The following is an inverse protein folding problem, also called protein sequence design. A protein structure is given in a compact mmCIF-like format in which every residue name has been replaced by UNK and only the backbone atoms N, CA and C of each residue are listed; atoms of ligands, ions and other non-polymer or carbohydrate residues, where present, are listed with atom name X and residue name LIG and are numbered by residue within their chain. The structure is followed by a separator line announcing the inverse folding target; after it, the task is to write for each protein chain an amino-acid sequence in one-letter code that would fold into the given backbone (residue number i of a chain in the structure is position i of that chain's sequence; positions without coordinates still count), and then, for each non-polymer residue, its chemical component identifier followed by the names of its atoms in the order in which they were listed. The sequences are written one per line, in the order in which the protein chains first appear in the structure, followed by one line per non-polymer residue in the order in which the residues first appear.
data_IF_894474228372
#
_entry.id   IF_894474228372
#
_cell.length_a   1.000
_cell.length_b   1.000
_cell.length_c   1.000
_cell.angle_alpha   90.00
_cell.angle_beta   90.00
_cell.angle_gamma   90.00
#
_symmetry.space_group_name_H-M   'P 1'
#
loop_
_entity.id
_entity.type
_entity.pdbx_description
1 polymer ?
#
# COMPACT_ATOMS: atom_id res chain seq x y z
N UNK A 1 -54.13 -20.84 -13.08
CA UNK A 1 -52.99 -20.14 -13.19
C UNK A 1 -51.95 -21.44 -13.70
N UNK A 2 -51.04 -21.09 -14.40
CA UNK A 2 -50.31 -21.57 -15.17
C UNK A 2 -48.90 -21.97 -14.71
N UNK A 3 -48.97 -23.30 -14.77
CA UNK A 3 -47.66 -24.25 -14.44
C UNK A 3 -46.25 -23.07 -14.83
N UNK A 4 -46.54 -22.83 -16.02
CA UNK A 4 -45.41 -21.67 -16.94
C UNK A 4 -44.86 -20.19 -16.16
N UNK A 5 -46.11 -20.14 -15.26
CA UNK A 5 -46.25 -18.53 -14.68
C UNK A 5 -45.05 -18.90 -13.17
N UNK A 6 -45.80 -20.56 -12.45
CA UNK A 6 -44.78 -21.14 -11.12
C UNK A 6 -42.94 -21.24 -11.21
N UNK A 7 -42.87 -21.56 -12.59
CA UNK A 7 -41.43 -22.02 -13.25
C UNK A 7 -40.35 -20.47 -13.86
N UNK A 8 -41.62 -19.51 -14.05
CA UNK A 8 -40.80 -18.02 -14.29
C UNK A 8 -40.43 -17.19 -12.82
N UNK A 9 -41.49 -17.61 -11.97
CA UNK A 9 -41.46 -16.96 -10.46
C UNK A 9 -40.29 -17.55 -9.44
N UNK A 10 -39.60 -19.10 -10.05
CA UNK A 10 -38.62 -19.59 -9.58
C UNK A 10 -37.10 -19.22 -10.28
N UNK A 11 -37.28 -18.89 -11.13
CA UNK A 11 -35.94 -18.61 -12.00
C UNK A 11 -35.69 -17.38 -11.41
N UNK A 12 -36.35 -15.89 -11.06
CA UNK A 12 -36.13 -14.65 -10.53
C UNK A 12 -35.22 -14.46 -9.20
N UNK A 13 -35.31 -16.03 -8.24
CA UNK A 13 -34.83 -15.79 -7.18
C UNK A 13 -33.13 -16.16 -6.95
N UNK A 14 -32.88 -16.66 -8.15
CA UNK A 14 -31.17 -16.85 -8.42
C UNK A 14 -30.73 -15.60 -9.39
N UNK A 15 -30.82 -14.79 -9.19
CA UNK A 15 -29.89 -13.32 -9.59
C UNK A 15 -28.76 -13.42 -8.47
N UNK A 16 -27.63 -13.65 -8.87
CA UNK A 16 -26.15 -13.36 -8.27
C UNK A 16 -26.43 -12.18 -7.86
N UNK A 17 -26.74 -11.72 -6.50
CA UNK A 17 -26.99 -10.39 -5.48
C UNK A 17 -25.00 -9.91 -5.93
N UNK A 18 -24.80 -8.73 -6.87
CA UNK A 18 -23.62 -8.70 -6.64
C UNK A 18 -22.84 -8.73 -5.28
N UNK A 19 -21.84 -9.05 -5.27
CA UNK A 19 -21.09 -9.58 -3.76
C UNK A 19 -20.92 -7.74 -3.42
N UNK A 20 -20.93 -7.27 -1.99
CA UNK A 20 -20.65 -6.45 -1.76
C UNK A 20 -18.77 -5.87 -2.10
N UNK A 21 -18.53 -6.81 -1.59
CA UNK A 21 -16.62 -7.13 -2.68
C UNK A 21 -16.47 -6.42 -3.83
N UNK A 22 -17.29 -6.59 -4.54
CA UNK A 22 -16.99 -5.71 -5.97
C UNK A 22 -17.02 -4.25 -5.83
N UNK A 23 -17.63 -3.53 -5.01
CA UNK A 23 -17.67 -1.92 -4.87
C UNK A 23 -15.53 -1.69 -4.72
N UNK A 24 -15.14 -2.38 -3.87
CA UNK A 24 -13.72 -2.11 -3.60
C UNK A 24 -12.49 -2.83 -3.74
N UNK A 25 -12.96 -3.55 -5.06
CA UNK A 25 -12.19 -4.45 -6.05
C UNK A 25 -10.98 -4.13 -7.15
N UNK A 26 -10.00 -4.49 -7.27
CA UNK A 26 -9.85 -3.86 -8.68
C UNK A 26 -9.11 -5.49 -9.23
N UNK A 27 -9.05 -5.66 -10.26
CA UNK A 27 -8.09 -6.73 -10.65
C UNK A 27 -6.53 -6.48 -10.65
N UNK A 28 -5.79 -7.45 -9.89
CA UNK A 28 -4.23 -7.68 -9.76
C UNK A 28 -3.54 -7.68 -11.26
N UNK A 29 -3.08 -6.39 -11.74
CA UNK A 29 -2.16 -6.57 -13.18
C UNK A 29 -0.75 -6.81 -12.74
N UNK A 30 -0.49 -6.43 -11.59
CA UNK A 30 1.06 -6.07 -11.58
C UNK A 30 1.70 -7.13 -11.22
N UNK A 31 1.20 -7.75 -9.92
CA UNK A 31 2.18 -8.51 -8.93
C UNK A 31 1.55 -10.28 -8.88
N UNK A 32 2.15 -11.54 -8.65
CA UNK A 32 2.03 -12.52 -8.44
C UNK A 32 2.57 -12.86 -6.50
N UNK A 33 1.96 -13.63 -6.17
CA UNK A 33 2.17 -14.45 -5.09
C UNK A 33 3.74 -15.10 -4.96
N UNK A 34 4.32 -14.89 -4.40
CA UNK A 34 5.47 -14.78 -4.28
C UNK A 34 6.87 -14.19 -4.44
N UNK A 35 5.99 -13.23 -4.88
CA UNK A 35 7.56 -11.64 -5.23
C UNK A 35 7.91 -10.95 -4.04
N UNK A 36 9.40 -10.85 -4.53
CA UNK A 36 9.98 -10.14 -3.07
C UNK A 36 10.60 -8.70 -3.68
N UNK A 37 10.18 -7.95 -2.99
CA UNK A 37 11.16 -6.23 -3.32
C UNK A 37 11.95 -6.11 -2.42
N UNK A 38 12.70 -6.48 -2.50
CA UNK A 38 14.41 -5.69 -1.58
C UNK A 38 14.69 -4.18 -1.80
N UNK A 39 14.66 -3.38 -0.07
CA UNK A 39 15.10 -2.01 -0.01
C UNK A 39 16.50 -1.62 0.58
N UNK A 40 17.34 -1.21 -0.04
CA UNK A 40 18.14 -0.13 0.98
C UNK A 40 17.91 0.82 1.47
N UNK A 41 17.63 1.70 2.79
CA UNK A 41 17.19 2.86 3.43
C UNK A 41 18.23 3.58 3.66
N UNK A 42 18.43 4.44 3.12
CA UNK A 42 19.25 6.37 3.94
C UNK A 42 18.67 6.75 4.61
N UNK A 43 18.76 7.55 4.99
CA UNK A 43 18.66 8.83 6.02
C UNK A 43 19.57 9.88 5.39
N UNK A 44 18.52 11.09 4.98
CA UNK A 44 19.73 12.42 4.65
C UNK A 44 19.01 13.24 5.80
N UNK A 45 19.99 14.08 6.55
CA UNK A 45 19.87 15.34 7.17
C UNK A 45 21.08 16.43 6.90
N UNK A 46 21.17 17.67 6.31
CA UNK A 46 21.39 18.46 6.02
C UNK A 46 21.79 18.00 4.29
N UNK A 47 23.20 17.72 4.35
CA UNK A 47 24.39 17.07 2.95
C UNK A 47 24.77 15.45 3.93
N UNK A 48 24.33 15.04 4.62
CA UNK A 48 24.86 13.92 5.21
C UNK A 48 24.00 12.87 4.75
N UNK A 49 24.92 11.64 4.18
CA UNK A 49 23.85 10.64 3.54
C UNK A 49 24.61 9.41 4.59
N UNK A 50 23.57 8.85 5.56
CA UNK A 50 23.54 7.86 6.07
C UNK A 50 22.90 6.48 6.24
N UNK A 51 23.88 5.26 5.51
CA UNK A 51 23.20 3.72 5.02
C UNK A 51 22.21 3.76 6.50
N UNK A 52 20.74 3.85 6.27
CA UNK A 52 19.60 3.90 7.63
C UNK A 52 19.38 2.02 7.94
N UNK A 53 19.48 1.27 7.04
CA UNK A 53 19.00 -0.24 7.16
C UNK A 53 18.45 -0.79 5.84
N UNK A 54 17.50 -1.65 5.73
CA UNK A 54 16.47 -2.23 4.93
C UNK A 54 15.17 -2.35 5.39
N UNK A 55 14.31 -2.42 4.06
CA UNK A 55 13.13 -3.43 3.65
C UNK A 55 12.99 -4.11 2.73
N UNK A 56 12.04 -5.09 3.26
CA UNK A 56 11.33 -5.93 2.41
C UNK A 56 10.14 -6.51 2.01
N UNK A 57 9.71 -6.21 1.49
CA UNK A 57 8.26 -6.23 0.78
C UNK A 57 7.97 -7.69 0.54
N UNK A 58 7.23 -8.48 0.79
CA UNK A 58 6.91 -9.98 0.38
C UNK A 58 5.43 -10.29 0.25
N UNK A 59 5.05 -11.14 -1.18
CA UNK A 59 3.39 -11.19 -1.15
C UNK A 59 3.66 -12.82 -1.30
N UNK A 60 2.50 -12.92 -0.33
CA UNK A 60 2.18 -14.84 -0.68
C UNK A 60 1.14 -15.05 -0.86
N UNK A 61 0.54 -16.35 -0.98
CA UNK A 61 -0.77 -17.18 -1.14
C UNK A 61 -1.24 -17.15 0.15
N UNK A 62 -2.65 -17.14 0.48
CA UNK A 62 -3.40 -17.09 2.05
C UNK A 62 -4.55 -17.35 1.79
N UNK A 63 -4.57 -18.10 3.44
CA UNK A 63 -6.06 -18.24 3.28
C UNK A 63 -7.06 -17.27 4.46
N UNK A 64 -7.59 -16.72 3.96
CA UNK A 64 -8.83 -15.73 4.89
C UNK A 64 -9.96 -16.35 5.08
N UNK A 65 -10.29 -16.98 6.30
CA UNK A 65 -11.63 -17.56 6.92
C UNK A 65 -11.79 -18.42 5.51
N UNK A 66 -11.33 -19.52 5.34
CA UNK A 66 -11.29 -20.41 4.21
C UNK A 66 -11.26 -20.03 3.11
N UNK A 67 -11.08 -18.76 2.53
CA UNK A 67 -11.18 -18.11 1.12
C UNK A 67 -9.79 -17.68 0.74
N UNK A 68 -9.69 -17.74 -0.80
CA UNK A 68 -7.89 -17.71 -1.35
C UNK A 68 -7.93 -16.20 -1.12
N UNK A 69 -6.29 -15.52 -0.45
CA UNK A 69 -6.05 -14.56 -0.07
C UNK A 69 -4.88 -14.61 -0.57
N UNK A 70 -4.50 -12.97 -0.57
CA UNK A 70 -2.99 -12.73 -0.47
C UNK A 70 -2.64 -11.80 1.13
N UNK A 71 -1.26 -12.30 1.38
CA UNK A 71 -0.94 -11.71 2.22
C UNK A 71 0.61 -11.11 2.09
N UNK A 72 0.89 -9.51 2.32
CA UNK A 72 2.04 -8.60 2.14
C UNK A 72 2.26 -8.65 3.33
N UNK A 73 3.44 -8.42 3.54
CA UNK A 73 4.51 -8.03 4.45
C UNK A 73 5.65 -7.35 3.99
N UNK A 74 5.56 -6.32 4.34
CA UNK A 74 6.80 -5.13 4.98
C UNK A 74 7.08 -5.20 5.98
N UNK A 75 8.43 -5.65 6.10
CA UNK A 75 9.37 -5.90 7.21
C UNK A 75 10.68 -4.58 7.06
N UNK A 76 10.75 -3.61 8.05
CA UNK A 76 12.03 -2.62 8.10
C UNK A 76 12.80 -2.90 9.08
N UNK A 77 13.92 -2.31 9.27
CA UNK A 77 15.10 -2.53 10.35
C UNK A 77 15.92 -1.77 9.72
N UNK A 78 16.36 -0.88 10.80
CA UNK A 78 17.67 -0.35 10.75
C UNK A 78 18.57 -1.36 11.18
N UNK A 79 20.02 -0.89 10.47
CA UNK A 79 21.50 -1.51 10.71
C UNK A 79 21.54 -1.03 12.20
N UNK A 80 22.90 -2.28 12.40
CA UNK A 80 23.57 -2.05 13.85
C UNK A 80 23.75 -0.34 14.55
N UNK A 81 24.40 -0.10 13.40
CA UNK A 81 25.22 1.62 13.20
C UNK A 81 24.13 2.24 13.73
N UNK A 82 22.81 2.34 13.04
CA UNK A 82 22.04 3.58 13.26
C UNK A 82 21.57 3.17 14.68
N UNK A 83 21.00 1.44 15.00
CA UNK A 83 20.67 1.11 16.19
C UNK A 83 21.38 1.85 17.24
N UNK A 84 21.94 2.11 17.52
CA UNK A 84 22.81 3.23 18.37
C UNK A 84 22.04 4.41 18.94
N UNK A 85 21.73 4.81 17.83
CA UNK A 85 21.03 6.19 17.66
C UNK A 85 19.44 6.21 17.64
N UNK A 86 19.27 5.75 16.79
CA UNK A 86 17.44 4.88 16.47
C UNK A 86 16.86 3.66 16.16
N UNK A 87 16.70 2.81 17.12
CA UNK A 87 16.08 1.53 16.65
C UNK A 87 15.04 1.43 16.00
N UNK A 88 14.66 0.79 14.83
CA UNK A 88 13.71 0.66 13.83
C UNK A 88 13.73 -0.97 13.67
N UNK A 89 12.30 -1.25 13.80
CA UNK A 89 11.89 -2.65 13.77
C UNK A 89 10.57 -2.99 13.32
N UNK A 90 10.30 -2.35 12.52
CA UNK A 90 8.61 -2.54 11.89
C UNK A 90 7.84 -3.59 10.77
N UNK A 91 6.96 -4.13 11.34
CA UNK A 91 6.33 -5.28 10.59
C UNK A 91 4.76 -4.73 9.94
N UNK A 92 4.45 -4.30 8.97
CA UNK A 92 3.25 -4.17 8.63
C UNK A 92 3.15 -5.36 7.39
N UNK A 93 1.75 -5.54 8.27
CA UNK A 93 1.05 -6.55 7.40
C UNK A 93 -0.41 -6.51 6.62
N UNK A 94 -0.66 -7.05 5.79
CA UNK A 94 -2.15 -6.57 4.83
C UNK A 94 -2.70 -8.25 4.80
N UNK A 95 -3.92 -8.52 4.67
CA UNK A 95 -3.87 -9.40 3.98
C UNK A 95 -5.44 -8.67 3.22
N UNK A 96 -5.59 -9.28 1.91
CA UNK A 96 -6.19 -9.00 1.06
C UNK A 96 -6.64 -9.85 -0.15
N UNK A 97 -8.11 -9.61 -0.71
CA UNK A 97 -8.59 -11.14 -1.54
C UNK A 97 -7.51 -10.78 -3.08
N UNK A 98 -7.86 -11.68 -3.84
CA UNK A 98 -6.86 -11.28 -4.99
C UNK A 98 -7.07 -10.28 -5.92
N UNK A 99 -8.68 -9.64 -5.66
CA UNK A 99 -8.89 -8.49 -6.27
C UNK A 99 -8.67 -7.23 -5.06
N UNK A 100 -7.76 -7.79 -4.68
CA UNK A 100 -7.02 -6.63 -3.73
C UNK A 100 -7.98 -5.65 -2.73
N UNK A 101 -9.08 -6.58 -2.67
CA UNK A 101 -10.10 -5.65 -1.08
C UNK A 101 -9.53 -5.94 -0.19
N UNK A 102 -9.26 -4.84 0.87
CA UNK A 102 -8.88 -4.86 1.92
C UNK A 102 -9.77 -6.56 3.27
N UNK A 103 -9.00 -6.94 3.99
CA UNK A 103 -9.78 -8.33 4.55
C UNK A 103 -8.71 -7.52 6.40
N UNK A 104 -7.15 -7.80 5.77
CA UNK A 104 -6.91 -7.43 7.68
C UNK A 104 -5.59 -6.62 7.03
N UNK A 105 -5.20 -5.57 8.47
CA UNK A 105 -4.02 -5.07 8.65
C UNK A 105 -3.31 -5.20 9.82
N UNK A 106 -2.98 -5.14 9.21
CA UNK A 106 -1.75 -4.80 11.02
C UNK A 106 -0.11 -4.28 11.11
N UNK A 107 -0.01 -3.04 11.63
CA UNK A 107 1.29 -2.44 11.60
C UNK A 107 1.98 -2.60 13.31
N UNK A 108 3.03 -3.21 13.28
CA UNK A 108 3.70 -3.71 14.48
C UNK A 108 5.04 -2.97 14.53
N UNK A 109 5.27 -1.93 15.27
CA UNK A 109 5.98 -0.71 15.26
C UNK A 109 7.13 -0.74 16.46
N UNK A 110 8.39 -0.80 16.41
CA UNK A 110 9.44 -0.97 17.64
C UNK A 110 10.31 0.52 16.87
N UNK A 111 9.82 1.59 17.41
CA UNK A 111 10.69 2.52 16.93
C UNK A 111 11.31 3.76 18.20
N UNK A 112 12.83 3.59 18.66
CA UNK A 112 13.42 4.58 19.22
C UNK A 112 13.15 3.13 20.68
N UNK A 113 12.72 2.02 20.95
CA UNK A 113 12.62 1.26 21.92
C UNK A 113 10.92 1.61 22.15
N UNK A 114 10.11 1.97 21.53
CA UNK A 114 8.68 2.43 21.83
C UNK A 114 7.89 1.17 20.84
N UNK A 115 7.57 0.51 21.39
CA UNK A 115 6.38 -0.45 20.58
C UNK A 115 5.23 -0.21 20.36
N UNK A 116 3.97 -0.08 19.21
CA UNK A 116 3.19 0.25 18.89
C UNK A 116 2.46 -0.95 17.99
N UNK A 117 1.12 -0.89 18.57
CA UNK A 117 0.23 -2.29 17.37
C UNK A 117 -0.68 -1.73 17.08
N UNK A 118 -1.03 -1.15 15.36
CA UNK A 118 -2.34 -0.74 15.01
C UNK A 118 -2.57 -2.12 14.20
N UNK A 119 -4.29 -2.10 14.93
CA UNK A 119 -4.93 -3.29 13.39
C UNK A 119 -6.23 -3.14 13.12
N UNK A 120 -6.68 -3.61 12.00
CA UNK A 120 -7.83 -3.27 10.99
C UNK A 120 -8.56 -4.20 10.40
N UNK A 121 -9.38 -4.91 10.62
CA UNK A 121 -9.91 -5.59 10.31
C UNK A 121 -11.72 -5.14 9.72
N UNK A 122 -11.19 -5.57 8.00
CA UNK A 122 -12.32 -5.20 7.54
C UNK A 122 -13.49 -5.67 6.94
N UNK A 123 -14.85 -5.62 6.95
CA UNK A 123 -16.01 -6.62 6.30
C UNK A 123 -16.96 -5.65 5.40
N UNK A 124 -17.69 -5.94 4.52
CA UNK A 124 -18.49 -5.32 3.99
C UNK A 124 -19.89 -5.76 3.65
N UNK A 125 -20.80 -4.93 4.08
CA UNK A 125 -22.22 -4.98 4.04
C UNK A 125 -22.98 -4.11 3.57
N UNK A 126 -24.31 -4.07 3.51
CA UNK A 126 -25.04 -3.11 2.28
C UNK A 126 -24.46 -2.03 1.83
N UNK A 127 -23.75 -2.59 1.05
CA UNK A 127 -22.88 -1.17 -0.09
C UNK A 127 -21.63 -0.50 0.95
N UNK A 128 -21.67 -0.77 2.08
CA UNK A 128 -20.60 -0.08 2.99
C UNK A 128 -18.98 -0.92 3.53
N UNK A 129 -18.52 -0.31 4.03
CA UNK A 129 -17.31 -0.88 4.49
C UNK A 129 -17.23 -0.63 5.97
N UNK A 130 -17.12 -1.68 6.50
CA UNK A 130 -17.18 -2.12 8.46
C UNK A 130 -16.16 -2.19 8.54
N UNK A 131 -15.03 -1.13 9.43
CA UNK A 131 -14.22 -1.04 9.91
C UNK A 131 -13.96 -1.74 11.80
N UNK A 132 -12.96 -2.50 12.27
CA UNK A 132 -13.18 -2.78 13.38
C UNK A 132 -11.48 -2.68 13.30
N UNK A 133 -11.14 -1.78 14.77
CA UNK A 133 -9.59 -1.42 14.45
C UNK A 133 -9.28 -1.25 15.94
N UNK A 134 -8.42 -1.64 16.57
CA UNK A 134 -7.32 -1.91 17.40
C UNK A 134 -6.26 -1.43 17.86
N UNK A 135 -6.08 -0.07 18.42
CA UNK A 135 -4.40 0.55 18.76
C UNK A 135 -4.10 0.41 20.25
N UNK A 136 -3.16 -0.01 20.27
CA UNK A 136 -2.28 -0.68 21.47
C UNK A 136 -1.17 0.61 21.06
N UNK A 137 -1.04 1.63 22.18
CA UNK A 137 -0.02 2.42 22.27
C UNK A 137 1.02 2.32 22.81
N UNK A 138 2.10 3.06 23.29
CA UNK A 138 3.48 3.49 23.44
C UNK A 138 3.85 3.18 24.74
N UNK A 139 2.36 3.07 25.30
CA UNK A 139 2.33 2.43 27.04
C UNK A 139 1.50 1.08 27.06
N UNK A 140 1.72 0.39 26.12
CA UNK A 140 0.35 -0.83 26.51
C UNK A 140 -1.15 -0.68 26.17
N UNK A 141 -1.50 0.97 26.58
CA UNK A 141 -3.04 0.99 26.80
C UNK A 141 -3.91 0.54 25.03
N UNK A 142 -4.77 0.28 25.29
CA UNK A 142 -5.47 -0.79 24.03
C UNK A 142 -6.75 0.21 23.73
N UNK A 143 -7.09 0.79 22.69
CA UNK A 143 -8.27 1.58 22.38
C UNK A 143 -9.08 0.84 20.97
N UNK A 144 -10.11 0.91 21.15
CA UNK A 144 -10.61 -0.16 20.07
C UNK A 144 -11.79 0.55 19.47
N UNK A 145 -12.87 1.07 18.69
CA UNK A 145 -13.45 1.60 17.61
C UNK A 145 -13.85 0.62 16.82
N UNK A 146 -15.12 0.84 16.52
CA UNK A 146 -15.76 0.19 15.18
C UNK A 146 -16.39 1.50 14.25
N UNK A 147 -16.46 1.39 12.98
CA UNK A 147 -16.60 2.35 12.37
C UNK A 147 -17.48 1.89 10.76
N UNK A 148 -18.43 2.55 10.36
CA UNK A 148 -18.64 2.24 9.25
C UNK A 148 -18.49 3.76 8.19
N UNK A 149 -17.88 2.99 7.05
CA UNK A 149 -17.68 3.96 5.98
C UNK A 149 -18.51 3.74 4.51
N UNK A 150 -19.29 4.95 3.89
CA UNK A 150 -19.97 4.56 2.71
C UNK A 150 -19.00 4.19 1.53
N UNK A 151 -17.37 5.12 1.33
CA UNK A 151 -16.64 4.48 0.42
C UNK A 151 -15.61 3.36 0.94
N UNK A 152 -14.89 2.94 0.19
CA UNK A 152 -13.87 1.54 0.17
C UNK A 152 -12.52 2.18 0.89
N UNK A 153 -12.58 2.23 2.26
CA UNK A 153 -11.48 2.14 3.08
C UNK A 153 -10.37 1.10 2.72
N UNK A 154 -9.06 1.97 2.87
CA UNK A 154 -7.77 1.17 2.42
C UNK A 154 -6.61 1.18 3.65
N UNK A 155 -5.76 0.79 3.83
CA UNK A 155 -4.41 0.66 4.53
C UNK A 155 -3.49 0.80 3.64
N UNK A 156 -2.03 1.48 4.17
CA UNK A 156 -1.16 1.48 3.37
C UNK A 156 -0.65 0.68 2.66
N UNK A 157 -0.78 -0.75 3.42
CA UNK A 157 0.20 -1.70 2.44
C UNK A 157 -1.37 -1.93 1.28
N UNK A 158 -2.38 -1.98 1.53
CA UNK A 158 -3.65 -2.53 0.43
C UNK A 158 -3.50 -1.74 -0.65
N UNK A 159 -3.49 -0.29 -0.24
CA UNK A 159 -3.25 0.80 -1.22
C UNK A 159 -1.87 0.85 -2.17
N UNK A 160 -0.98 0.85 -1.23
CA UNK A 160 0.23 -0.16 -2.23
C UNK A 160 -0.19 -0.92 -3.43
N UNK A 161 -0.85 -2.03 -2.80
CA UNK A 161 -0.63 -2.86 -3.45
C UNK A 161 -1.97 -3.09 -4.69
N UNK A 162 -3.08 -1.91 -4.70
CA UNK A 162 -4.17 -1.31 -5.78
C UNK A 162 -3.80 -0.47 -6.31
N UNK A 163 -2.43 0.71 -5.76
CA UNK A 163 -1.58 1.34 -6.86
C UNK A 163 -1.13 0.96 -7.82
N UNK A 164 -0.35 -0.43 -7.62
CA UNK A 164 0.32 -0.81 -8.84
C UNK A 164 -0.39 -1.51 -9.79
N UNK A 165 -1.45 -1.81 -9.53
CA UNK A 165 -2.78 -1.79 -10.43
C UNK A 165 -3.11 -0.85 -11.17
N UNK A 166 -3.15 0.64 -10.87
CA UNK A 166 -3.87 1.11 -11.90
C UNK A 166 -3.23 1.42 -13.34
N UNK A 167 -4.42 1.72 -14.16
CA UNK A 167 -3.39 2.20 -15.26
C UNK A 167 -3.68 3.52 -15.40
N UNK A 168 -2.42 3.99 -15.30
CA UNK A 168 -1.41 5.81 -15.52
C UNK A 168 -1.62 5.73 -16.97
N UNK A 169 -2.22 5.29 -18.43
CA UNK A 169 -1.90 5.46 -19.55
C UNK A 169 -2.45 6.74 -19.62
N UNK A 170 -3.41 6.89 -19.09
CA UNK A 170 -4.28 8.49 -18.85
C UNK A 170 -4.40 9.73 -18.36
N UNK A 171 -3.66 9.23 -17.58
CA UNK A 171 -2.94 10.56 -16.39
C UNK A 171 -2.32 11.19 -16.88
N UNK A 172 -2.68 12.88 -16.06
CA UNK A 172 -2.09 14.08 -16.95
C UNK A 172 -1.69 14.86 -15.85
N UNK A 173 -0.50 15.16 -15.52
CA UNK A 173 0.00 15.81 -14.67
C UNK A 173 -1.05 16.54 -14.42
N UNK A 174 -0.94 16.51 -12.85
CA UNK A 174 -1.74 17.05 -11.82
C UNK A 174 -2.42 16.39 -11.28
N UNK A 175 -3.03 15.21 -11.91
CA UNK A 175 -4.27 14.44 -11.64
C UNK A 175 -4.48 13.88 -10.04
N UNK A 176 -5.44 14.12 -9.47
CA UNK A 176 -5.55 13.85 -8.04
C UNK A 176 -6.29 12.31 -7.79
N UNK A 177 -5.89 11.58 -6.73
CA UNK A 177 -6.39 9.97 -6.62
C UNK A 177 -6.72 10.43 -5.36
N UNK A 178 -7.90 10.56 -4.60
CA UNK A 178 -8.08 10.32 -3.16
C UNK A 178 -8.94 9.24 -2.33
N UNK A 179 -8.86 9.15 -1.42
CA UNK A 179 -8.82 7.81 -1.35
C UNK A 179 -9.47 7.59 0.49
N UNK A 180 -10.14 6.95 1.15
CA UNK A 180 -9.97 7.19 2.58
C UNK A 180 -9.07 5.84 2.74
N UNK A 181 -8.32 6.22 4.21
CA UNK A 181 -7.36 5.14 4.48
C UNK A 181 -7.33 5.06 6.54
N UNK A 182 -7.75 4.11 6.50
CA UNK A 182 -7.24 3.82 8.03
C UNK A 182 -5.71 4.07 8.98
N UNK A 183 -5.57 4.50 9.71
CA UNK A 183 -4.49 4.65 10.42
C UNK A 183 -4.67 4.52 11.98
N UNK A 184 -4.53 3.99 13.19
CA UNK A 184 -4.65 4.14 14.43
C UNK A 184 -5.88 3.86 14.59
N UNK A 185 -6.65 4.65 15.18
CA UNK A 185 -7.56 4.95 15.45
C UNK A 185 -8.70 5.49 14.50
N UNK A 186 -7.48 5.62 13.71
CA UNK A 186 -8.65 6.99 12.96
C UNK A 186 -8.90 6.47 11.68
N UNK A 187 -9.37 7.28 10.19
CA UNK A 187 -9.52 7.22 8.95
C UNK A 187 -9.58 8.55 8.34
N UNK A 188 -8.68 8.80 7.48
CA UNK A 188 -8.13 9.84 6.99
C UNK A 188 -8.12 9.91 5.22
N UNK A 189 -8.47 11.13 4.89
CA UNK A 189 -8.39 11.53 3.76
C UNK A 189 -6.78 11.59 3.34
N UNK A 190 -6.40 10.40 1.97
CA UNK A 190 -5.31 10.95 1.64
C UNK A 190 -5.07 11.30 -0.15
N UNK A 191 -4.56 11.74 -0.52
CA UNK A 191 -4.33 11.95 -1.50
C UNK A 191 -3.19 12.01 -2.39
N UNK A 192 -3.04 11.32 -3.63
CA UNK A 192 -2.12 10.51 -4.19
C UNK A 192 -2.09 12.17 -5.59
N UNK A 193 -0.92 12.88 -5.91
CA UNK A 193 -1.14 13.45 -7.17
C UNK A 193 -0.02 12.88 -8.43
N UNK A 194 -0.28 12.94 -9.32
CA UNK A 194 0.51 12.52 -10.44
C UNK A 194 1.14 14.03 -10.81
N UNK A 195 2.48 13.46 -11.26
CA UNK A 195 3.61 14.08 -11.15
C UNK A 195 4.18 14.31 -12.45
N UNK A 196 3.93 13.06 -13.71
CA UNK A 196 4.36 13.03 -14.47
C UNK A 196 5.66 11.86 -14.60
N UNK A 197 6.34 11.78 -15.59
CA UNK A 197 7.11 10.85 -15.96
C UNK A 197 8.63 10.93 -15.68
N UNK A 198 9.41 10.43 -15.42
CA UNK A 198 10.65 11.32 -15.54
C UNK A 198 11.76 9.61 -15.35
N UNK A 199 13.15 9.81 -15.95
CA UNK A 199 14.02 8.00 -15.99
C UNK A 199 14.87 8.94 -14.41
N UNK A 200 15.13 8.13 -14.06
CA UNK A 200 15.28 7.88 -12.66
C UNK A 200 16.83 7.06 -12.63
N UNK A 201 18.35 7.66 -12.60
CA UNK A 201 19.06 6.52 -12.67
C UNK A 201 19.65 5.72 -11.26
N UNK A 202 19.65 4.38 -11.22
CA UNK A 202 20.34 3.94 -9.63
C UNK A 202 21.53 4.47 -9.74
N UNK A 203 21.57 4.66 -8.14
CA UNK A 203 22.82 4.81 -7.95
C UNK A 203 23.89 4.03 -7.91
N UNK A 204 23.88 2.85 -7.06
CA UNK A 204 24.23 1.10 -7.15
C UNK A 204 24.68 0.85 -8.36
N UNK A 205 23.51 0.51 -8.85
CA UNK A 205 23.40 -0.45 -10.05
C UNK A 205 23.76 0.23 -11.47
N UNK A 206 23.59 1.80 -11.36
CA UNK A 206 23.63 2.42 -12.60
C UNK A 206 22.96 2.60 -13.62
N UNK A 207 21.15 1.57 -13.59
CA UNK A 207 20.72 1.14 -14.42
C UNK A 207 19.43 2.78 -14.43
N UNK A 208 19.03 2.99 -15.74
CA UNK A 208 18.27 3.39 -15.57
C UNK A 208 16.49 3.32 -15.48
N UNK A 209 15.80 4.00 -14.80
CA UNK A 209 14.58 3.30 -15.19
C UNK A 209 13.57 4.57 -15.47
N UNK A 210 12.55 4.04 -16.56
CA UNK A 210 11.19 5.19 -16.96
C UNK A 210 10.61 5.20 -15.72
N UNK A 211 10.12 5.84 -15.03
CA UNK A 211 9.45 6.03 -13.95
C UNK A 211 7.96 7.33 -13.97
N UNK A 212 6.88 6.66 -13.27
CA UNK A 212 5.84 7.18 -12.86
C UNK A 212 6.23 8.00 -11.99
N UNK A 213 6.12 9.32 -11.62
CA UNK A 213 5.80 10.05 -10.46
C UNK A 213 4.62 10.00 -9.62
N UNK A 214 4.84 9.75 -8.53
CA UNK A 214 3.41 10.17 -7.73
C UNK A 214 3.85 11.16 -6.16
N UNK A 215 3.35 11.88 -6.00
CA UNK A 215 3.43 12.56 -4.66
C UNK A 215 2.27 12.38 -3.53
N UNK A 216 2.50 11.47 -2.56
CA UNK A 216 1.43 11.65 -1.28
C UNK A 216 1.12 12.99 -1.03
N UNK A 217 0.22 13.73 -0.50
CA UNK A 217 0.16 15.27 0.03
C UNK A 217 -0.54 15.21 1.27
N UNK A 218 -0.20 15.88 1.82
CA UNK A 218 -1.50 16.07 2.62
C UNK A 218 -2.05 18.03 2.39
N UNK A 219 -2.63 18.64 2.98
CA UNK A 219 -3.32 20.00 2.71
C UNK A 219 -3.03 20.89 4.67
N UNK A 220 -2.10 21.68 4.82
CA UNK A 220 -2.29 22.64 5.55
C UNK A 220 -3.01 23.80 5.11
N UNK A 221 -4.44 23.93 5.45
CA UNK A 221 -5.23 24.84 4.61
C UNK A 221 -5.47 24.83 2.87
N UNK A 222 -4.80 25.75 2.16
CA UNK A 222 -4.96 25.90 1.51
C UNK A 222 -3.65 25.22 0.59
N UNK A 223 -2.25 24.90 1.46
CA UNK A 223 -0.78 24.95 0.94
C UNK A 223 -1.02 23.22 0.90
N UNK A 224 -0.28 22.93 -0.40
CA UNK A 224 -0.23 21.32 -0.13
C UNK A 224 1.15 21.10 0.21
N UNK A 225 1.66 19.81 1.00
CA UNK A 225 2.82 19.64 1.59
C UNK A 225 2.80 18.33 1.32
N UNK A 226 3.99 17.94 0.28
CA UNK A 226 4.74 16.37 0.21
C UNK A 226 4.88 15.59 1.34
N UNK A 227 4.34 14.80 0.98
CA UNK A 227 4.84 13.61 2.47
C UNK A 227 5.64 12.73 1.92
N UNK A 228 5.60 11.90 0.70
CA UNK A 228 6.15 11.41 0.19
C UNK A 228 6.44 11.48 -1.54
N UNK A 229 7.41 10.93 -1.85
CA UNK A 229 7.69 10.99 -3.63
C UNK A 229 7.49 9.17 -3.95
N UNK A 230 6.96 9.06 -4.65
CA UNK A 230 7.42 7.57 -5.41
C UNK A 230 7.58 7.64 -6.64
N UNK A 231 8.41 6.84 -6.97
CA UNK A 231 9.36 6.49 -8.35
C UNK A 231 8.80 5.49 -8.41
N UNK A 232 8.03 5.11 -9.68
CA UNK A 232 7.15 3.86 -9.64
C UNK A 232 7.87 3.70 -10.73
N UNK A 233 8.14 2.18 -11.29
CA UNK A 233 8.43 1.88 -12.73
C UNK A 233 7.44 2.16 -14.02
N UNK A 234 7.26 2.67 -15.28
CA UNK A 234 6.41 2.96 -16.07
C UNK A 234 6.18 1.23 -16.92
N UNK A 235 6.41 0.71 -16.47
CA UNK A 235 6.00 -1.08 -17.09
C UNK A 235 4.71 -1.20 -16.40
N UNK A 236 4.30 -2.98 -16.85
CA UNK A 236 3.11 -3.55 -16.49
C UNK A 236 3.35 -3.47 -14.64
N UNK A 237 4.55 -4.23 -14.14
CA UNK A 237 4.85 -4.47 -12.73
C UNK A 237 4.70 -2.82 -11.74
N UNK A 238 4.92 -1.92 -12.31
CA UNK A 238 4.35 -0.71 -11.24
C UNK A 238 5.24 -0.74 -9.78
N UNK A 239 6.49 -1.38 -10.02
CA UNK A 239 7.42 -1.40 -9.24
C UNK A 239 8.17 -0.14 -8.56
N UNK A 240 7.56 0.12 -6.96
CA UNK A 240 8.50 1.74 -6.36
C UNK A 240 10.08 1.04 -6.60
N UNK A 241 10.59 1.94 -7.85
CA UNK A 241 12.48 1.90 -7.52
C UNK A 241 12.91 2.76 -6.78
N UNK A 242 12.15 3.65 -6.11
CA UNK A 242 12.94 4.73 -5.33
C UNK A 242 11.43 5.52 -4.54
N UNK A 243 11.63 5.27 -3.13
CA UNK A 243 10.68 6.61 -2.52
C UNK A 243 11.26 7.70 -1.33
N UNK A 244 10.71 8.96 -1.75
CA UNK A 244 11.49 9.83 -0.52
C UNK A 244 10.39 10.26 -0.06
N UNK A 245 10.98 10.09 1.64
CA UNK A 245 9.89 10.68 2.82
C UNK A 245 10.40 11.75 3.35
N UNK A 246 9.12 13.07 3.40
CA UNK A 246 10.12 14.14 4.12
C UNK A 246 10.01 14.11 5.30
N UNK A 247 10.77 14.33 6.45
CA UNK A 247 10.37 14.26 7.71
C UNK A 247 10.85 15.45 8.40
N UNK A 248 10.83 15.73 9.48
CA UNK A 248 10.51 16.77 10.24
C UNK A 248 12.28 17.60 10.47
N UNK A 249 13.23 16.22 10.58
CA UNK A 249 14.66 16.27 10.49
C UNK A 249 15.27 16.02 9.57
N UNK A 250 14.60 16.14 7.83
CA UNK A 250 15.49 15.57 7.15
C UNK A 250 14.50 14.39 6.14
N UNK A 251 15.32 13.61 4.94
CA UNK A 251 14.64 13.01 4.11
C UNK A 251 14.84 11.34 4.29
N UNK A 252 14.08 10.57 4.27
CA UNK A 252 14.24 9.52 4.28
C UNK A 252 14.20 8.62 2.92
N UNK A 253 15.01 7.65 2.64
CA UNK A 253 14.64 7.57 0.83
C UNK A 253 14.80 6.02 1.15
N UNK A 254 14.51 4.98 0.48
CA UNK A 254 13.90 3.70 0.06
C UNK A 254 14.45 3.91 -1.43
N UNK A 255 15.76 2.87 -1.54
CA UNK A 255 15.87 2.37 -3.27
C UNK A 255 15.89 0.83 -3.46
N UNK A 256 15.48 0.46 -4.58
CA UNK A 256 14.90 -0.66 -5.03
C UNK A 256 16.58 -1.80 -5.16
N UNK A 257 16.87 -2.35 -4.45
CA UNK A 257 18.35 -3.38 -4.21
C UNK A 257 18.28 -4.52 -5.09
N UNK A 258 17.02 -4.98 -4.81
CA UNK A 258 16.53 -6.13 -5.42
C UNK A 258 15.21 -6.93 -5.60
N UNK A 259 14.79 -7.44 -6.66
CA UNK A 259 13.65 -8.18 -7.24
C UNK A 259 13.63 -9.67 -7.36
N UNK A 260 12.71 -10.35 -7.09
CA UNK A 260 12.41 -12.05 -7.72
C UNK A 260 10.70 -12.38 -7.85
N UNK A 261 10.67 -12.97 -8.60
CA UNK A 261 8.93 -13.34 -9.23
C UNK A 261 8.33 -12.54 -9.99
N UNK A 262 9.14 -11.21 -10.57
CA UNK A 262 8.23 -10.42 -10.94
C UNK A 262 7.17 -10.49 -12.05
N UNK A 263 5.86 -10.42 -12.11
CA UNK A 263 4.79 -11.23 -12.60
C UNK A 263 5.01 -10.88 -14.12
N UNK A 264 5.66 -9.59 -14.53
CA UNK A 264 5.97 -9.28 -16.06
C UNK A 264 7.93 -8.91 -16.39
N UNK A 265 8.08 -8.81 -17.29
CA UNK A 265 9.35 -8.49 -17.65
C UNK A 265 9.44 -6.96 -17.32
N UNK A 266 10.55 -6.26 -16.53
CA UNK A 266 10.97 -5.02 -16.31
C UNK A 266 11.29 -4.38 -18.08
N UNK A 267 10.11 -3.44 -18.60
CA UNK A 267 10.28 -2.88 -19.61
C UNK A 267 10.90 -1.49 -19.23
N UNK A 268 10.76 -1.30 -18.33
CA UNK A 268 11.05 0.01 -17.80
C UNK A 268 12.63 0.80 -17.91
N UNK A 269 13.36 -0.38 -18.04
CA UNK A 269 14.65 0.06 -17.92
C UNK A 269 14.80 0.60 -19.51
N UNK A 270 15.82 1.22 -19.43
CA UNK A 270 16.63 2.36 -20.57
C UNK A 270 17.87 2.28 -20.68
N UNK A 271 18.52 2.53 -21.49
CA UNK A 271 19.95 2.60 -22.52
C UNK A 271 19.96 4.03 -21.66
N UNK A 272 21.34 3.94 -21.36
CA UNK A 272 22.06 5.50 -20.87
C UNK A 272 21.99 6.76 -22.31
#
# INVERSE_FOLDING_TARGET
MNRIIKQLILAILFLPTPSANAQCGCTNTAFNAGEVLQYDLYFIWKFIWVGAGTATMSTYSHFWEGKPALKSTLLTKTSAKLDKFFMMRDTLQSIVTEDIVPLYYKKAANEGGKYYVDQVWYSYADGKTHLRQQYQNRRGEVTKGERDCEDCVYDMMSMMLRARSFDASNFKKGDKLCFPMADGDNVENITLIYRGKKNFKMRSTKIVYRCLIFSFVEYEGQKEKEIITFYITDDENHIPVRLDMFLKFGTAKAYLSGSEKLKHACTSIVDD
#
